data_IF_308883346921
#
_entry.id   IF_308883346921
#
_cell.length_a   1.000
_cell.length_b   1.000
_cell.length_c   1.000
_cell.angle_alpha   90.00
_cell.angle_beta   90.00
_cell.angle_gamma   90.00
#
_symmetry.space_group_name_H-M   'P 1'
#
loop_
_entity.id
_entity.type
_entity.pdbx_description
1 polymer ?
#
# COMPACT_ATOMS: atom_id res chain seq x y z
N UNK A 1 16.50 23.48 4.35
CA UNK A 1 16.39 22.21 5.24
C UNK A 1 15.94 21.09 4.13
N UNK A 2 16.71 20.02 3.88
CA UNK A 2 16.47 19.08 2.92
C UNK A 2 15.71 18.29 3.71
N UNK A 3 13.89 18.44 3.80
CA UNK A 3 12.81 17.82 3.86
C UNK A 3 12.49 16.73 3.12
N UNK A 4 13.00 15.05 3.99
CA UNK A 4 12.29 14.00 3.34
C UNK A 4 10.74 14.15 3.03
N UNK A 5 10.39 13.71 1.91
CA UNK A 5 8.99 13.71 1.56
C UNK A 5 8.49 11.97 1.69
N UNK A 6 7.70 11.96 1.69
CA UNK A 6 7.27 9.88 1.48
C UNK A 6 5.96 10.37 1.12
N UNK A 7 5.68 9.20 0.42
CA UNK A 7 4.60 9.06 0.14
C UNK A 7 4.22 7.37 -0.49
N UNK A 8 2.89 6.67 -0.38
CA UNK A 8 2.84 5.06 -0.25
C UNK A 8 3.87 4.04 0.39
N UNK A 9 3.69 4.57 1.83
CA UNK A 9 4.47 4.10 2.49
C UNK A 9 3.25 3.41 3.66
N UNK A 10 3.47 2.77 4.65
CA UNK A 10 2.93 2.36 5.66
C UNK A 10 3.25 2.59 6.48
N UNK A 11 2.73 3.55 7.72
CA UNK A 11 3.58 4.20 8.83
C UNK A 11 2.64 3.85 9.75
N UNK A 12 3.74 3.35 10.90
CA UNK A 12 3.18 2.83 12.16
C UNK A 12 2.49 4.12 13.18
N UNK A 13 1.54 4.35 13.85
CA UNK A 13 0.74 5.43 14.51
C UNK A 13 0.12 5.97 13.70
N UNK A 14 -0.67 7.20 13.99
CA UNK A 14 -1.38 8.51 13.48
C UNK A 14 -1.20 9.68 12.84
N UNK A 15 0.35 9.41 12.62
CA UNK A 15 0.41 10.98 12.63
C UNK A 15 2.14 10.75 11.60
N UNK A 16 2.43 11.51 10.88
CA UNK A 16 3.39 12.09 10.28
C UNK A 16 4.59 11.55 11.11
N UNK A 17 5.73 11.64 10.69
CA UNK A 17 6.96 11.01 11.79
C UNK A 17 7.84 12.65 11.70
N UNK A 18 8.17 13.03 12.84
CA UNK A 18 9.42 13.78 13.31
C UNK A 18 10.24 14.13 12.07
N UNK A 19 10.11 15.59 11.40
CA UNK A 19 11.31 15.61 10.78
C UNK A 19 10.71 15.51 8.69
N UNK A 20 9.52 14.40 8.78
CA UNK A 20 9.37 13.95 7.38
C UNK A 20 7.96 15.25 7.42
N UNK A 21 8.12 15.30 5.60
CA UNK A 21 6.78 15.95 5.32
C UNK A 21 6.22 14.31 4.50
N UNK A 22 4.53 13.71 5.26
CA UNK A 22 4.02 12.92 4.42
C UNK A 22 3.28 13.95 2.91
N UNK A 23 2.86 13.37 2.02
CA UNK A 23 2.41 13.56 0.97
C UNK A 23 1.06 12.86 2.05
N UNK A 24 -0.08 13.72 1.96
CA UNK A 24 -1.05 13.50 2.44
C UNK A 24 -1.93 12.62 1.60
N UNK A 25 -2.70 11.83 1.99
CA UNK A 25 -3.76 10.82 0.87
C UNK A 25 -2.50 9.85 0.25
N UNK A 26 -1.56 10.00 0.60
CA UNK A 26 -0.90 9.22 -0.23
C UNK A 26 -0.11 8.12 0.93
N UNK A 27 -0.31 8.11 2.05
CA UNK A 27 0.45 7.28 3.03
C UNK A 27 -0.63 6.46 3.79
N UNK A 28 -0.53 5.10 4.21
CA UNK A 28 -1.53 4.42 5.15
C UNK A 28 -0.82 4.78 6.43
N UNK A 29 -1.44 4.82 7.21
CA UNK A 29 -1.42 4.92 8.93
C UNK A 29 -2.29 4.06 9.19
N UNK A 30 -1.47 2.88 10.17
CA UNK A 30 -1.25 1.81 10.77
C UNK A 30 -1.71 1.78 12.32
N UNK A 31 -2.05 0.94 13.46
CA UNK A 31 -2.14 1.47 14.80
C UNK A 31 -1.88 -0.44 14.72
N UNK A 32 -2.55 -1.00 13.81
CA UNK A 32 -3.12 -2.67 14.00
C UNK A 32 -1.96 -3.34 12.74
N UNK A 33 -0.82 -4.01 12.90
CA UNK A 33 -0.16 -4.87 11.77
C UNK A 33 -1.26 -5.12 10.32
N UNK A 34 -0.77 -4.68 9.33
CA UNK A 34 -1.97 -5.41 8.18
C UNK A 34 -1.35 -6.26 8.18
N UNK A 35 -0.33 -7.17 8.42
CA UNK A 35 0.40 -8.54 8.14
C UNK A 35 -0.42 -9.45 8.90
N UNK A 36 -0.28 -10.79 8.18
CA UNK A 36 -0.38 -12.09 8.81
C UNK A 36 0.91 -12.62 9.64
N UNK A 37 0.42 -13.22 10.74
CA UNK A 37 1.65 -13.49 11.70
C UNK A 37 2.78 -14.43 11.09
N UNK A 38 4.11 -13.55 11.02
CA UNK A 38 4.98 -14.68 10.37
C UNK A 38 5.27 -14.83 9.03
N UNK A 39 4.23 -13.86 7.70
CA UNK A 39 4.78 -13.90 6.33
C UNK A 39 4.35 -13.09 5.87
N UNK A 40 4.53 -11.75 6.34
CA UNK A 40 4.62 -10.52 5.81
C UNK A 40 3.19 -10.38 5.00
N UNK A 41 2.03 -11.19 4.38
CA UNK A 41 0.96 -11.30 3.57
C UNK A 41 0.46 -10.32 4.12
N UNK A 42 -0.56 -9.76 3.44
CA UNK A 42 -1.88 -8.59 3.47
C UNK A 42 -3.32 -9.49 4.38
N UNK A 43 -3.64 -9.72 5.45
CA UNK A 43 -4.65 -10.01 5.84
C UNK A 43 -5.56 -9.13 5.24
N UNK A 44 -6.83 -10.05 4.85
CA UNK A 44 -8.42 -9.58 4.51
C UNK A 44 -8.56 -8.02 5.63
N UNK A 45 -9.01 -7.37 4.88
CA UNK A 45 -9.81 -5.87 5.28
C UNK A 45 -8.23 -4.47 5.66
N UNK A 46 -6.95 -5.44 5.42
CA UNK A 46 -5.86 -4.47 5.48
C UNK A 46 -6.05 -3.49 4.97
N UNK A 47 -5.70 -2.13 5.33
CA UNK A 47 -5.54 -0.79 4.61
C UNK A 47 -4.61 -0.75 4.09
N UNK A 48 -3.84 -1.25 3.80
CA UNK A 48 -2.81 -1.37 2.31
C UNK A 48 -3.24 -2.19 0.96
N UNK A 49 -4.39 -3.08 1.31
CA UNK A 49 -5.23 -3.27 0.28
C UNK A 49 -5.92 -2.20 -0.70
N UNK A 50 -5.74 -1.71 -2.13
CA UNK A 50 -6.00 -1.10 -3.09
C UNK A 50 -5.42 0.51 -2.78
N UNK A 51 -4.16 0.50 -1.95
CA UNK A 51 -3.63 1.88 -1.29
C UNK A 51 -2.42 1.98 -2.41
N UNK A 52 -2.21 1.78 -3.51
CA UNK A 52 -0.47 1.82 -3.89
C UNK A 52 -0.63 3.07 -4.91
N UNK A 53 0.23 2.88 -5.85
CA UNK A 53 -0.31 3.68 -7.11
C UNK A 53 1.01 2.79 -8.26
N UNK A 54 0.56 2.57 -9.04
CA UNK A 54 0.68 2.04 -10.37
C UNK A 54 1.50 2.35 -11.58
N UNK A 55 1.64 3.45 -11.12
CA UNK A 55 2.69 4.69 -11.86
C UNK A 55 4.13 4.41 -11.98
N UNK A 56 4.38 4.21 -10.26
CA UNK A 56 5.58 3.62 -9.69
C UNK A 56 5.73 2.13 -9.82
N UNK A 57 4.90 0.74 -9.89
CA UNK A 57 5.35 -0.25 -10.13
C UNK A 57 6.64 -0.48 -11.56
N UNK A 58 7.33 -1.66 -11.47
CA UNK A 58 8.33 -1.68 -12.29
C UNK A 58 8.40 -3.45 -12.16
N UNK A 59 7.96 -3.81 -11.49
CA UNK A 59 8.22 -5.36 -11.29
C UNK A 59 6.42 -6.11 -11.88
N UNK A 60 6.18 -6.87 -12.35
CA UNK A 60 4.75 -7.75 -12.90
C UNK A 60 4.16 -8.45 -11.90
N UNK A 61 5.18 -8.88 -11.47
CA UNK A 61 4.57 -10.07 -10.24
C UNK A 61 5.52 -10.00 -8.66
N UNK A 62 4.81 -10.28 -7.79
CA UNK A 62 5.42 -10.19 -6.27
C UNK A 62 6.29 -11.13 -6.12
N UNK A 63 6.30 -11.44 -4.85
CA UNK A 63 6.86 -12.26 -4.16
C UNK A 63 7.05 -13.85 -4.44
N UNK A 64 5.57 -14.00 -4.40
CA UNK A 64 5.05 -15.09 -4.56
C UNK A 64 4.53 -16.09 -6.42
N UNK A 65 5.20 -14.62 -6.68
CA UNK A 65 5.01 -14.79 -8.36
C UNK A 65 3.72 -14.69 -8.98
N UNK A 66 2.83 -13.59 -8.03
CA UNK A 66 1.30 -13.46 -8.01
C UNK A 66 1.38 -12.04 -9.38
N UNK A 67 0.58 -11.61 -9.63
CA UNK A 67 0.13 -10.44 -10.78
C UNK A 67 0.44 -8.98 -9.53
N UNK A 68 0.88 -7.99 -9.91
CA UNK A 68 0.68 -7.03 -8.52
C UNK A 68 0.03 -5.91 -8.64
N UNK A 69 -1.26 -6.32 -9.69
CA UNK A 69 -2.39 -5.45 -10.12
C UNK A 69 -3.77 -6.40 -10.10
N UNK A 70 -4.13 -6.61 -8.91
CA UNK A 70 -5.27 -7.52 -8.85
C UNK A 70 -6.25 -7.18 -7.22
N UNK A 71 -7.44 -6.62 -8.15
CA UNK A 71 -8.61 -5.83 -7.35
C UNK A 71 -9.13 -6.63 -6.41
N UNK A 72 -9.21 -5.99 -5.09
CA UNK A 72 -10.00 -6.55 -3.94
C UNK A 72 -11.25 -5.83 -4.11
N UNK A 73 -12.70 -6.58 -4.82
CA UNK A 73 -13.64 -5.65 -4.92
C UNK A 73 -14.33 -5.40 -3.78
N UNK A 74 -14.16 -5.78 -2.57
CA UNK A 74 -14.51 -5.30 -1.67
C UNK A 74 -14.00 -4.63 -0.40
N UNK A 75 -12.49 -4.35 -1.36
CA UNK A 75 -11.91 -2.74 -0.32
C UNK A 75 -12.20 -1.74 -1.57
N UNK A 76 -11.82 -0.59 -0.72
CA UNK A 76 -12.38 0.55 -1.56
C UNK A 76 -10.56 1.74 -1.75
N UNK A 77 -10.89 1.52 -3.30
CA UNK A 77 -9.46 2.34 -3.80
C UNK A 77 -9.43 3.16 -3.46
N UNK A 78 -7.88 3.45 -2.22
CA UNK A 78 -7.71 4.94 -1.95
C UNK A 78 -6.30 5.18 -2.68
N UNK A 79 -5.63 4.33 -3.02
CA UNK A 79 -4.23 4.61 -4.10
C UNK A 79 -4.30 5.56 -5.61
N UNK A 80 -3.67 5.75 -5.65
CA UNK A 80 -3.77 6.61 -7.53
C UNK A 80 -4.64 5.69 -8.16
N UNK A 81 -5.79 6.62 -8.54
CA UNK A 81 -6.33 5.98 -9.54
C UNK A 81 -5.73 6.55 -11.07
N UNK A 82 -5.74 5.42 -11.82
CA UNK A 82 -5.15 5.52 -13.03
C UNK A 82 -6.45 5.14 -14.00
N UNK A 83 -6.32 4.72 -15.06
CA UNK A 83 -7.27 4.49 -16.53
C UNK A 83 -7.55 2.67 -16.23
N UNK A 84 -6.46 2.23 -14.80
CA UNK A 84 -6.89 0.60 -14.55
C UNK A 84 -8.00 0.72 -13.25
N UNK A 85 -8.62 -0.56 -13.65
CA UNK A 85 -9.84 -0.82 -13.06
C UNK A 85 -9.37 -1.43 -11.64
N UNK A 86 -8.01 -1.42 -11.25
CA UNK A 86 -7.67 -1.93 -10.19
C UNK A 86 -6.39 -1.78 -9.64
N UNK A 87 -6.29 -1.59 -8.61
CA UNK A 87 -5.21 -0.43 -7.86
C UNK A 87 -4.05 -1.20 -6.85
N UNK A 88 -2.96 -1.44 -7.23
CA UNK A 88 -1.75 -2.10 -6.49
C UNK A 88 -1.62 -2.05 -5.42
N UNK A 89 -1.75 -3.22 -4.32
CA UNK A 89 -1.38 -3.08 -2.89
C UNK A 89 -0.17 -2.38 -2.32
N UNK A 90 0.25 -2.19 -1.32
CA UNK A 90 1.19 -1.20 -0.32
C UNK A 90 1.88 -2.38 0.23
N UNK A 91 3.13 -3.40 -0.52
CA UNK A 91 4.40 -3.76 0.21
C UNK A 91 5.08 -4.67 -0.85
N UNK A 92 5.43 -6.16 -0.35
CA UNK A 92 5.93 -6.67 -1.16
C UNK A 92 5.37 -8.11 -1.30
N UNK A 93 4.09 -8.03 -1.16
CA UNK A 93 3.19 -9.12 -1.41
C UNK A 93 1.60 -8.66 -1.93
N UNK A 94 0.84 -8.92 -3.21
CA UNK A 94 -0.66 -8.66 -3.34
C UNK A 94 -1.39 -9.80 -2.54
N UNK A 95 -2.59 -9.16 -2.23
CA UNK A 95 -3.51 -9.74 -1.32
C UNK A 95 -4.68 -10.41 -2.58
N UNK A 96 -4.36 -11.69 -2.40
CA UNK A 96 -5.33 -12.41 -3.69
C UNK A 96 -7.08 -13.03 -3.07
N UNK A 97 -7.66 -12.12 -3.07
CA UNK A 97 -8.96 -12.03 -2.85
C UNK A 97 -10.22 -14.07 -3.00
#
# INVERSE_FOLDING_TARGET
>A
TNTVKIGFSLIQGDACPDGITCILDSNVFIEDSPFDTDNLHLRAGSPAIDAGNNEVVSLTTDIDGNPRIVDDPVTVDTGVIDDESAIIDMGAYEYQP
#
